data_IF_767680328195
#
_entry.id   IF_767680328195
#
_cell.length_a   1.000
_cell.length_b   1.000
_cell.length_c   1.000
_cell.angle_alpha   90.00
_cell.angle_beta   90.00
_cell.angle_gamma   90.00
#
_symmetry.space_group_name_H-M   'P 1'
#
loop_
_entity.id
_entity.type
_entity.pdbx_description
1 polymer ?
#
# COMPACT_ATOMS: atom_id res chain seq x y z
N UNK A 1 -56.72 -14.83 6.89
CA UNK A 1 -56.29 -15.79 6.13
C UNK A 1 -54.49 -14.49 5.96
N UNK A 2 -53.85 -16.15 6.33
CA UNK A 2 -53.80 -16.87 6.72
C UNK A 2 -52.52 -17.31 5.33
N UNK A 3 -50.86 -17.47 5.75
CA UNK A 3 -50.11 -18.17 5.22
C UNK A 3 -48.90 -17.69 5.55
N UNK A 4 -48.52 -18.01 6.87
CA UNK A 4 -46.89 -17.98 7.63
C UNK A 4 -46.16 -19.58 6.91
N UNK A 5 -44.88 -19.83 6.57
CA UNK A 5 -44.26 -20.68 6.35
C UNK A 5 -42.87 -20.11 6.54
N UNK A 6 -41.96 -20.15 7.18
CA UNK A 6 -41.64 -21.57 7.80
C UNK A 6 -39.74 -20.97 7.53
N UNK A 7 -38.82 -20.84 7.88
CA UNK A 7 -37.47 -20.85 7.86
C UNK A 7 -36.82 -22.66 8.63
N UNK A 8 -35.94 -23.14 7.54
CA UNK A 8 -35.43 -24.27 8.66
C UNK A 8 -34.32 -24.41 9.94
N UNK A 9 -34.23 -25.06 10.87
CA UNK A 9 -33.35 -24.82 12.15
C UNK A 9 -32.74 -25.93 11.64
N UNK A 10 -31.01 -25.37 11.70
CA UNK A 10 -29.69 -26.29 11.38
C UNK A 10 -29.34 -27.28 12.57
N UNK A 11 -30.35 -28.07 12.50
CA UNK A 11 -29.94 -29.34 13.09
C UNK A 11 -30.49 -30.68 12.92
N UNK A 12 -30.32 -31.26 11.86
CA UNK A 12 -29.92 -32.88 11.22
C UNK A 12 -29.05 -33.18 10.12
N UNK A 13 -28.41 -34.18 10.84
CA UNK A 13 -27.64 -34.96 10.03
C UNK A 13 -28.40 -36.49 9.65
N UNK A 14 -28.05 -36.87 8.54
CA UNK A 14 -28.09 -38.18 8.08
C UNK A 14 -26.83 -39.31 8.14
N UNK A 15 -26.99 -40.19 8.77
CA UNK A 15 -25.79 -40.96 8.52
C UNK A 15 -26.23 -42.63 7.70
N UNK A 16 -25.41 -42.79 6.94
CA UNK A 16 -25.57 -44.33 6.49
C UNK A 16 -25.71 -44.27 5.20
N UNK A 17 -24.90 -45.31 4.44
CA UNK A 17 -24.89 -46.77 3.61
C UNK A 17 -23.85 -47.08 3.95
N UNK A 18 -24.35 -48.25 4.54
CA UNK A 18 -23.75 -49.72 4.53
C UNK A 18 -23.04 -50.78 3.19
N UNK A 19 -22.24 -51.14 3.42
CA UNK A 19 -21.75 -52.40 3.23
C UNK A 19 -20.61 -52.39 3.44
N UNK A 20 -19.84 -52.98 4.30
CA UNK A 20 -20.67 -54.97 4.45
C UNK A 20 -19.46 -55.59 4.68
N UNK A 21 -18.34 -55.84 5.67
CA UNK A 21 -17.84 -56.83 6.05
C UNK A 21 -17.08 -57.64 5.33
N UNK A 22 -15.55 -58.73 5.51
CA UNK A 22 -15.20 -59.79 5.67
C UNK A 22 -13.52 -59.04 7.00
N UNK A 23 -13.48 -59.68 7.88
CA UNK A 23 -12.41 -59.72 8.77
C UNK A 23 -11.78 -61.47 8.22
N UNK A 24 -10.51 -61.60 7.72
CA UNK A 24 -10.44 -62.46 7.14
C UNK A 24 -8.61 -62.82 7.74
N UNK A 25 -8.07 -63.26 9.01
CA UNK A 25 -6.84 -63.08 9.00
C UNK A 25 -6.40 -63.86 8.11
N UNK A 26 -4.76 -62.95 7.64
CA UNK A 26 -3.85 -63.86 6.85
C UNK A 26 -2.41 -63.07 7.02
N UNK A 27 -1.85 -63.73 7.17
CA UNK A 27 -0.48 -63.24 7.27
C UNK A 27 0.18 -62.56 5.89
N UNK A 28 0.21 -61.44 5.68
CA UNK A 28 0.52 -60.33 4.53
C UNK A 28 1.49 -60.62 4.39
N UNK A 29 2.35 -61.21 3.51
CA UNK A 29 3.83 -61.29 2.98
C UNK A 29 3.91 -59.93 2.02
N UNK A 30 4.44 -59.10 2.85
CA UNK A 30 5.06 -57.97 2.17
C UNK A 30 5.95 -58.05 1.07
N UNK A 31 5.06 -58.11 -0.01
CA UNK A 31 5.53 -57.82 -0.94
C UNK A 31 5.83 -56.55 -1.76
N UNK A 32 6.95 -56.32 -1.14
CA UNK A 32 7.67 -54.30 -1.69
C UNK A 32 7.43 -53.63 -3.02
N UNK A 33 7.19 -54.77 -4.01
CA UNK A 33 7.10 -54.54 -5.54
C UNK A 33 5.99 -53.39 -5.41
N UNK A 34 4.90 -54.34 -5.14
CA UNK A 34 3.31 -54.23 -5.24
C UNK A 34 2.82 -52.10 -4.38
N UNK A 35 3.24 -52.15 -3.56
CA UNK A 35 3.19 -51.19 -2.36
C UNK A 35 4.05 -49.56 -3.13
N UNK A 36 5.02 -50.25 -4.25
CA UNK A 36 5.84 -48.88 -4.12
C UNK A 36 5.22 -48.69 -5.70
N UNK A 37 4.71 -49.64 -6.43
CA UNK A 37 4.35 -49.33 -7.57
C UNK A 37 2.48 -48.57 -7.49
N UNK A 38 1.91 -48.95 -6.50
CA UNK A 38 1.06 -48.35 -6.43
C UNK A 38 1.11 -46.81 -5.41
N UNK A 39 1.47 -46.78 -4.57
CA UNK A 39 2.50 -45.16 -3.91
C UNK A 39 3.16 -44.01 -5.47
N UNK A 40 3.85 -45.19 -6.41
CA UNK A 40 4.46 -44.26 -7.42
C UNK A 40 3.27 -43.89 -8.96
N UNK A 41 1.94 -44.35 -8.29
CA UNK A 41 1.01 -44.29 -9.72
C UNK A 41 0.12 -43.43 -8.73
N UNK A 42 -0.12 -42.84 -6.97
CA UNK A 42 -0.67 -42.36 -6.67
C UNK A 42 0.11 -40.71 -6.82
N UNK A 43 1.59 -41.35 -6.62
CA UNK A 43 2.39 -39.74 -6.76
C UNK A 43 2.36 -39.54 -8.17
N UNK A 44 2.12 -39.86 -9.10
CA UNK A 44 2.11 -39.41 -10.74
C UNK A 44 0.63 -38.95 -10.64
N UNK A 45 -0.47 -39.16 -10.02
CA UNK A 45 -2.12 -38.88 -10.08
C UNK A 45 -1.95 -37.55 -9.27
N UNK A 46 -0.73 -37.27 -8.62
CA UNK A 46 -0.95 -36.26 -7.57
C UNK A 46 -0.32 -35.16 -8.48
N UNK A 47 1.04 -35.32 -9.47
CA UNK A 47 1.95 -34.61 -9.92
C UNK A 47 0.65 -34.57 -11.52
N UNK A 48 -0.01 -35.10 -11.65
CA UNK A 48 -0.99 -34.74 -12.96
C UNK A 48 -2.25 -33.98 -13.06
N UNK A 49 -2.30 -33.95 -11.32
CA UNK A 49 -3.34 -33.10 -10.66
C UNK A 49 -2.95 -31.65 -10.31
N UNK A 50 -1.30 -31.42 -9.95
CA UNK A 50 -0.61 -30.29 -9.63
C UNK A 50 -0.14 -29.73 -11.05
N UNK A 51 -0.51 -30.70 -12.43
CA UNK A 51 -0.09 -29.94 -13.44
C UNK A 51 -1.45 -29.25 -13.82
N UNK A 52 -2.04 -29.08 -13.64
CA UNK A 52 -3.55 -27.93 -13.96
C UNK A 52 -2.24 -26.83 -13.91
N UNK A 53 -1.65 -26.05 -15.08
CA UNK A 53 -1.44 -25.37 -15.58
C UNK A 53 -2.77 -23.78 -15.26
N UNK A 54 -2.50 -23.71 -13.95
CA UNK A 54 -3.65 -22.40 -13.62
C UNK A 54 -3.59 -21.67 -14.31
N UNK A 55 -4.12 -21.55 -15.83
CA UNK A 55 -4.39 -20.69 -16.73
C UNK A 55 -4.74 -19.62 -15.99
N UNK A 56 -3.73 -18.42 -16.19
CA UNK A 56 -4.12 -16.93 -15.99
C UNK A 56 -5.14 -16.49 -16.27
N UNK A 57 -6.11 -15.50 -15.35
CA UNK A 57 -7.60 -15.93 -16.25
C UNK A 57 -7.21 -14.09 -16.93
N UNK A 58 -7.64 -14.12 -18.13
CA UNK A 58 -7.72 -13.15 -18.96
C UNK A 58 -8.11 -11.96 -18.21
N UNK A 59 -7.30 -10.47 -18.96
CA UNK A 59 -7.06 -9.39 -18.36
C UNK A 59 -8.70 -8.95 -19.09
N UNK A 60 -9.54 -8.64 -18.27
CA UNK A 60 -11.31 -7.90 -19.05
C UNK A 60 -10.91 -6.40 -18.73
N UNK A 61 -10.94 -5.77 -19.51
CA UNK A 61 -11.41 -4.26 -20.16
C UNK A 61 -12.18 -3.85 -19.52
N UNK A 62 -12.35 -2.09 -19.18
CA UNK A 62 -13.53 -2.20 -18.73
C UNK A 62 -13.59 -0.77 -19.01
N UNK A 63 -14.39 -0.53 -20.40
CA UNK A 63 -13.89 0.78 -21.90
C UNK A 63 -14.51 1.94 -21.33
N UNK A 64 -15.45 1.40 -20.03
CA UNK A 64 -16.26 2.98 -19.89
C UNK A 64 -15.30 3.70 -18.84
N UNK A 65 -13.76 2.90 -18.10
CA UNK A 65 -12.95 3.30 -17.25
C UNK A 65 -12.21 4.25 -18.20
N UNK A 66 -11.50 3.63 -19.27
CA UNK A 66 -10.92 3.83 -20.02
C UNK A 66 -10.87 5.30 -21.00
N UNK A 67 -12.20 5.33 -21.60
CA UNK A 67 -12.60 6.59 -22.27
C UNK A 67 -13.16 7.84 -21.11
N UNK A 68 -12.99 7.44 -19.86
CA UNK A 68 -13.34 8.45 -18.74
C UNK A 68 -11.99 8.52 -18.39
N UNK A 69 -10.84 7.82 -18.29
CA UNK A 69 -9.54 8.20 -17.77
C UNK A 69 -9.02 9.38 -18.91
N UNK A 70 -9.24 8.64 -20.23
CA UNK A 70 -8.87 9.37 -21.13
C UNK A 70 -9.24 11.00 -21.50
N UNK A 71 -10.51 10.87 -21.24
CA UNK A 71 -10.91 12.36 -21.12
C UNK A 71 -10.72 13.03 -20.13
N UNK A 72 -10.76 12.69 -18.84
CA UNK A 72 -10.04 13.09 -17.48
C UNK A 72 -8.70 13.87 -17.83
N UNK A 73 -7.86 13.12 -18.26
CA UNK A 73 -6.81 13.48 -18.76
C UNK A 73 -6.45 14.57 -19.75
N UNK A 74 -7.31 14.36 -20.82
CA UNK A 74 -7.41 15.95 -22.08
C UNK A 74 -7.72 16.75 -21.62
N UNK A 75 -8.85 16.80 -20.55
CA UNK A 75 -9.16 18.29 -19.60
C UNK A 75 -8.55 18.62 -18.79
N UNK A 76 -7.55 17.69 -18.51
CA UNK A 76 -6.41 18.74 -18.11
C UNK A 76 -5.20 18.97 -18.32
N UNK A 77 -5.11 18.34 -19.82
CA UNK A 77 -3.99 19.44 -20.56
C UNK A 77 -4.56 20.19 -20.69
N UNK A 78 -6.16 20.68 -21.18
CA UNK A 78 -6.89 21.43 -21.37
C UNK A 78 -6.45 22.61 -20.17
N UNK A 79 -6.88 22.30 -18.82
CA UNK A 79 -6.50 23.00 -17.73
C UNK A 79 -5.11 23.73 -17.54
N UNK A 80 -4.22 23.22 -18.13
CA UNK A 80 -2.59 23.80 -18.14
C UNK A 80 -2.18 24.12 -19.16
N UNK A 81 -2.79 24.34 -20.17
CA UNK A 81 -3.17 24.87 -21.45
C UNK A 81 -3.60 26.42 -20.91
N UNK A 82 -4.84 26.36 -19.98
CA UNK A 82 -5.12 28.08 -19.58
C UNK A 82 -4.26 28.58 -19.01
N UNK A 83 -3.16 27.62 -17.74
CA UNK A 83 -2.62 28.24 -16.86
C UNK A 83 -1.59 29.09 -18.07
N UNK A 84 -0.80 29.12 -19.19
CA UNK A 84 -0.09 29.86 -19.87
C UNK A 84 -1.03 31.11 -20.88
N UNK A 85 -2.36 30.59 -20.95
CA UNK A 85 -3.03 31.13 -21.83
C UNK A 85 -4.43 31.86 -21.75
N UNK A 86 -4.68 31.77 -20.35
CA UNK A 86 -6.08 32.62 -19.86
C UNK A 86 -5.31 33.49 -18.49
N UNK A 87 -5.86 34.42 -18.29
CA UNK A 87 -5.72 34.92 -17.11
C UNK A 87 -5.71 34.54 -15.35
N UNK A 88 -5.27 33.20 -15.58
CA UNK A 88 -5.21 32.84 -14.16
C UNK A 88 -4.68 33.29 -13.16
N UNK A 89 -5.42 33.82 -12.32
CA UNK A 89 -5.55 34.73 -10.89
C UNK A 89 -4.23 33.64 -10.22
N UNK A 90 -3.87 34.30 -9.39
CA UNK A 90 -2.61 33.43 -8.56
C UNK A 90 -3.11 33.27 -7.41
N UNK A 91 -4.84 33.72 -6.92
CA UNK A 91 -5.72 33.22 -5.80
C UNK A 91 -6.09 31.65 -6.19
N UNK A 92 -6.20 31.38 -7.81
CA UNK A 92 -7.33 30.51 -7.95
C UNK A 92 -5.93 29.56 -8.28
N UNK A 93 -4.81 29.69 -8.29
CA UNK A 93 -3.38 28.58 -8.21
C UNK A 93 -2.95 28.16 -6.59
N UNK A 94 -3.07 29.27 -5.92
CA UNK A 94 -2.98 28.96 -4.56
C UNK A 94 -4.32 28.07 -3.75
N UNK A 95 -5.42 28.36 -4.17
CA UNK A 95 -6.66 27.51 -3.97
C UNK A 95 -6.34 26.66 -4.30
N UNK A 96 -5.95 25.51 -5.54
CA UNK A 96 -5.65 24.54 -5.97
C UNK A 96 -5.09 23.48 -5.58
N UNK A 97 -3.81 24.47 -5.24
CA UNK A 97 -2.74 23.79 -4.39
C UNK A 97 -3.15 23.42 -2.83
N UNK A 98 -3.97 24.57 -2.27
CA UNK A 98 -4.09 24.34 -0.55
C UNK A 98 -5.17 22.97 -0.61
N UNK A 99 -6.38 22.74 -1.55
CA UNK A 99 -7.17 21.78 -1.96
C UNK A 99 -6.25 19.98 -2.29
N UNK A 100 -4.84 20.50 -3.03
CA UNK A 100 -4.17 19.37 -2.98
C UNK A 100 -3.66 19.17 -2.02
N UNK A 101 -3.07 19.52 -1.21
CA UNK A 101 -2.70 19.33 0.25
C UNK A 101 -3.71 18.82 1.16
N UNK A 102 -5.18 19.66 1.21
CA UNK A 102 -5.95 18.85 2.21
C UNK A 102 -6.63 17.91 1.44
N UNK A 103 -6.60 17.89 0.37
CA UNK A 103 -7.29 16.22 -0.35
C UNK A 103 -6.01 15.31 0.02
N UNK A 104 -5.12 15.33 -0.19
CA UNK A 104 -3.28 14.36 0.09
C UNK A 104 -3.41 14.05 1.10
N UNK A 105 -3.74 15.05 2.52
CA UNK A 105 -3.94 14.87 4.05
C UNK A 105 -5.11 13.75 3.86
N UNK A 106 -6.37 14.06 3.37
CA UNK A 106 -7.54 13.01 3.29
C UNK A 106 -6.63 11.95 3.21
N UNK A 107 -6.05 11.79 1.87
CA UNK A 107 -5.86 9.91 1.67
C UNK A 107 -4.76 9.67 2.51
N UNK A 108 -3.40 10.49 2.74
CA UNK A 108 -2.49 10.12 3.47
C UNK A 108 -2.54 10.07 4.92
N UNK A 109 -2.94 11.52 5.61
CA UNK A 109 -3.24 11.41 7.17
C UNK A 109 -4.57 10.35 7.49
N UNK A 110 -5.41 10.36 6.56
CA UNK A 110 -7.28 9.89 6.72
C UNK A 110 -7.01 8.16 6.67
N UNK A 111 -7.20 8.07 5.16
CA UNK A 111 -7.34 7.14 4.46
C UNK A 111 -6.68 5.42 4.80
N UNK A 112 -5.15 6.28 4.78
CA UNK A 112 -4.11 5.70 4.64
C UNK A 112 -3.75 5.04 6.53
N UNK A 113 -3.03 6.19 6.82
CA UNK A 113 -2.32 6.03 8.35
C UNK A 113 -4.01 5.92 9.55
N UNK A 114 -4.86 6.48 9.11
CA UNK A 114 -5.93 6.35 10.04
C UNK A 114 -6.80 4.85 9.98
N UNK A 115 -7.23 5.14 8.60
CA UNK A 115 -8.48 4.52 8.68
C UNK A 115 -7.64 2.87 8.39
N UNK A 116 -7.08 2.72 7.34
CA UNK A 116 -6.44 1.40 6.95
C UNK A 116 -5.49 0.37 7.79
N UNK A 117 -4.54 1.61 8.35
CA UNK A 117 -3.52 0.68 9.27
C UNK A 117 -3.56 1.35 10.70
N UNK A 118 -4.43 2.09 11.30
CA UNK A 118 -4.35 2.44 12.50
C UNK A 118 -3.59 2.80 13.40
N UNK A 119 -2.23 3.58 12.76
CA UNK A 119 -1.65 3.91 13.30
C UNK A 119 -1.75 4.74 14.40
N UNK A 120 -2.47 5.84 14.11
CA UNK A 120 -3.43 7.01 15.49
C UNK A 120 -4.78 6.97 15.46
N UNK A 121 -5.15 7.96 16.74
CA UNK A 121 -6.38 7.60 17.03
C UNK A 121 -6.67 8.94 16.81
N UNK A 122 -8.40 9.43 16.11
CA UNK A 122 -8.15 10.82 15.37
C UNK A 122 -9.90 11.19 16.30
N UNK A 123 -9.95 12.16 17.50
CA UNK A 123 -11.18 12.47 17.92
C UNK A 123 -12.14 12.93 16.43
N UNK A 124 -14.02 13.06 16.80
CA UNK A 124 -14.19 13.05 15.95
C UNK A 124 -14.47 14.60 14.95
N UNK A 125 -13.65 15.37 14.96
CA UNK A 125 -13.42 16.63 13.98
C UNK A 125 -12.58 16.30 13.40
N UNK A 126 -11.30 15.70 14.02
CA UNK A 126 -10.54 15.32 12.87
C UNK A 126 -10.79 13.99 12.18
N UNK A 127 -11.73 13.42 12.02
CA UNK A 127 -11.92 12.26 11.13
C UNK A 127 -12.61 13.28 10.54
N UNK A 128 -13.63 14.05 10.70
CA UNK A 128 -14.93 14.73 9.85
C UNK A 128 -13.70 15.82 8.66
N UNK A 129 -12.79 15.71 8.99
CA UNK A 129 -11.43 16.92 8.39
C UNK A 129 -10.92 16.08 7.24
N UNK A 130 -10.56 15.30 7.73
CA UNK A 130 -9.83 13.66 7.18
C UNK A 130 -11.24 12.97 5.91
N UNK A 131 -12.29 13.05 6.65
CA UNK A 131 -13.22 12.33 5.46
C UNK A 131 -13.26 13.38 4.14
N UNK A 132 -13.79 14.69 4.19
CA UNK A 132 -13.94 16.05 3.42
C UNK A 132 -12.11 15.62 2.79
N UNK A 133 -11.24 16.00 3.15
CA UNK A 133 -9.91 16.23 2.52
C UNK A 133 -10.33 14.50 1.34
N UNK A 134 -10.67 13.45 2.15
CA UNK A 134 -10.45 12.20 1.15
C UNK A 134 -11.64 12.36 0.16
N UNK A 135 -12.48 12.95 0.58
CA UNK A 135 -13.62 13.43 -1.01
C UNK A 135 -13.42 13.98 -1.70
N UNK A 136 -12.32 14.97 -1.36
CA UNK A 136 -11.69 16.26 -2.46
C UNK A 136 -10.51 15.11 -3.59
N UNK A 137 -10.23 14.10 -2.70
CA UNK A 137 -9.33 13.82 -3.38
C UNK A 137 -9.73 12.16 -4.50
N UNK A 138 -11.31 12.38 -4.27
CA UNK A 138 -12.09 11.07 -5.26
C UNK A 138 -11.31 10.16 -5.63
N UNK A 139 -11.07 9.17 -4.73
CA UNK A 139 -10.64 7.84 -4.59
C UNK A 139 -10.80 6.40 -4.25
N UNK A 140 -11.95 6.62 -4.58
CA UNK A 140 -13.52 5.26 -4.15
C UNK A 140 -13.47 5.61 -2.62
N UNK A 141 -14.51 5.71 -1.55
CA UNK A 141 -15.00 6.26 -0.42
C UNK A 141 -13.90 4.94 0.28
N UNK A 142 -14.01 5.99 1.58
CA UNK A 142 -12.81 5.53 3.21
C UNK A 142 -12.76 3.73 2.77
N UNK A 143 -13.91 3.48 2.74
CA UNK A 143 -13.99 1.91 3.18
C UNK A 143 -13.38 1.08 2.14
N UNK A 144 -13.51 1.17 0.95
CA UNK A 144 -13.23 0.45 -0.30
C UNK A 144 -11.47 0.89 -0.60
N UNK A 145 -11.44 2.53 -0.38
CA UNK A 145 -10.00 2.28 -0.15
C UNK A 145 -8.96 1.87 0.89
N UNK A 146 -9.67 1.71 1.92
CA UNK A 146 -8.91 1.28 2.98
C UNK A 146 -8.96 -0.45 3.01
N UNK A 147 -10.32 -1.37 2.56
CA UNK A 147 -9.96 -2.82 2.57
C UNK A 147 -8.81 -2.91 1.17
N UNK A 148 -8.91 -2.41 -0.06
CA UNK A 148 -8.23 -2.84 -1.40
C UNK A 148 -6.26 -2.46 -0.11
N UNK A 149 -5.77 -1.60 0.15
CA UNK A 149 -5.16 -1.08 0.86
C UNK A 149 -5.13 -2.30 2.24
N UNK A 150 -5.57 -2.56 2.54
CA UNK A 150 -5.15 -3.73 3.44
C UNK A 150 -5.19 -4.96 2.96
N UNK A 151 -5.63 -5.14 2.19
CA UNK A 151 -5.05 -6.37 0.94
C UNK A 151 -3.95 -6.04 0.10
N UNK A 152 -3.58 -5.04 -0.34
CA UNK A 152 -2.41 -4.61 -0.63
C UNK A 152 -0.94 -4.93 0.51
N UNK A 153 -1.28 -4.49 1.57
CA UNK A 153 -0.06 -4.99 2.00
C UNK A 153 0.26 -6.47 2.54
N UNK A 154 -1.16 -6.97 2.74
CA UNK A 154 -0.81 -8.53 3.03
C UNK A 154 -0.40 -9.34 1.55
N UNK A 155 -0.70 -9.20 0.64
CA UNK A 155 -0.93 -9.48 -0.38
C UNK A 155 -0.02 -9.39 -1.19
N UNK A 156 1.03 -8.49 -1.12
CA UNK A 156 1.96 -7.37 -1.89
C UNK A 156 2.73 -8.00 -2.99
N UNK A 157 2.49 -8.08 -3.93
CA UNK A 157 3.21 -8.38 -5.40
C UNK A 157 2.74 -9.76 -5.90
N UNK A 158 1.69 -10.17 -5.65
CA UNK A 158 0.98 -11.40 -5.57
C UNK A 158 -0.52 -11.18 -6.62
N UNK A 159 -1.25 -12.14 -7.49
CA UNK A 159 -2.42 -11.75 -7.77
C UNK A 159 -3.33 -11.29 -7.29
N UNK A 160 -3.59 -11.16 -5.51
CA UNK A 160 -4.47 -10.47 -4.59
C UNK A 160 -4.29 -9.39 -4.47
N UNK A 161 -2.79 -8.51 -5.18
CA UNK A 161 -2.79 -7.36 -4.92
C UNK A 161 -3.33 -6.50 -5.85
N UNK A 162 -4.23 -5.83 -5.32
CA UNK A 162 -5.27 -4.63 -6.39
C UNK A 162 -4.35 -3.79 -7.60
N UNK A 163 -3.01 -3.51 -7.20
CA UNK A 163 -2.05 -2.99 -7.73
C UNK A 163 -0.63 -3.68 -8.08
N UNK A 164 -0.57 -5.06 -8.41
CA UNK A 164 0.43 -5.60 -8.61
C UNK A 164 1.65 -4.70 -9.12
N UNK A 165 2.45 -4.36 -8.79
CA UNK A 165 4.00 -3.73 -9.57
C UNK A 165 4.55 -4.76 -10.44
N UNK A 166 4.50 -6.38 -9.93
CA UNK A 166 5.13 -7.42 -10.88
C UNK A 166 4.37 -7.15 -12.50
N UNK A 167 3.44 -6.73 -12.56
CA UNK A 167 2.73 -6.39 -13.52
C UNK A 167 3.41 -5.40 -14.77
N UNK A 168 3.96 -4.44 -14.36
CA UNK A 168 4.69 -3.43 -14.76
C UNK A 168 4.51 -1.97 -14.15
N UNK A 169 5.00 -1.33 -14.71
CA UNK A 169 4.65 0.01 -14.15
C UNK A 169 3.39 0.84 -14.50
N UNK A 170 2.93 0.17 -15.67
CA UNK A 170 1.27 0.77 -16.38
C UNK A 170 0.47 0.50 -15.50
N UNK A 171 1.07 -0.89 -15.35
CA UNK A 171 -0.44 -1.83 -14.41
C UNK A 171 -0.75 -1.16 -13.32
N UNK A 172 0.48 -1.00 -12.42
CA UNK A 172 0.42 -0.39 -10.77
C UNK A 172 -0.06 1.22 -11.26
N UNK A 173 0.46 1.73 -11.93
CA UNK A 173 -0.23 3.29 -11.91
C UNK A 173 -1.32 3.53 -12.12
N UNK A 174 -2.27 2.84 -13.42
CA UNK A 174 -3.49 3.32 -13.91
C UNK A 174 -3.99 2.25 -14.36
N UNK A 175 -3.27 1.23 -14.93
CA UNK A 175 -3.34 -0.01 -15.41
C UNK A 175 -4.93 -0.70 -14.90
N UNK A 176 -4.61 -1.08 -13.76
CA UNK A 176 -5.86 -1.90 -12.44
C UNK A 176 -6.83 -0.98 -12.35
N UNK A 177 -6.86 0.09 -12.82
CA UNK A 177 -8.46 0.69 -13.10
C UNK A 177 -9.07 1.00 -14.41
N UNK A 178 -8.51 -0.15 -14.92
CA UNK A 178 -9.32 0.25 -16.39
C UNK A 178 -9.27 -1.41 -16.72
N UNK A 179 -9.47 -2.51 -16.10
CA UNK A 179 -9.50 -3.77 -15.99
C UNK A 179 -10.38 -3.97 -14.79
N UNK A 180 -10.99 -5.26 -14.74
CA UNK A 180 -11.62 -5.89 -13.44
C UNK A 180 -10.98 -6.69 -13.03
N UNK A 181 -11.00 -6.44 -11.52
CA UNK A 181 -9.71 -7.27 -10.66
C UNK A 181 -9.58 -8.57 -10.83
N UNK A 182 -8.40 -8.68 -10.30
CA UNK A 182 -7.89 -10.35 -10.38
C UNK A 182 -8.93 -10.98 -9.90
N UNK A 183 -9.41 -12.43 -9.63
CA UNK A 183 -10.39 -13.03 -8.89
C UNK A 183 -9.67 -13.01 -7.16
N UNK A 184 -8.32 -13.43 -7.48
CA UNK A 184 -7.81 -13.69 -5.94
C UNK A 184 -8.16 -12.20 -5.27
N UNK A 185 -7.80 -11.03 -5.88
CA UNK A 185 -8.10 -9.46 -4.71
C UNK A 185 -9.36 -9.72 -4.60
N UNK A 186 -10.63 -10.41 -4.95
CA UNK A 186 -12.02 -10.80 -4.63
C UNK A 186 -11.52 -11.29 -3.22
N UNK A 187 -11.40 -12.85 -3.65
CA UNK A 187 -11.44 -14.16 -2.55
C UNK A 187 -10.45 -13.31 -1.19
N UNK A 188 -9.23 -13.16 -1.91
CA UNK A 188 -8.32 -12.55 -0.22
C UNK A 188 -9.23 -11.54 0.24
N UNK A 189 -9.69 -10.33 -0.46
CA UNK A 189 -10.66 -9.35 0.10
C UNK A 189 -11.95 -9.58 0.93
N UNK A 190 -12.21 -11.09 1.15
CA UNK A 190 -12.83 -11.37 1.90
C UNK A 190 -12.31 -11.50 3.12
N UNK A 191 -10.86 -11.64 3.31
CA UNK A 191 -9.82 -12.08 4.60
C UNK A 191 -9.61 -11.33 5.34
N UNK A 192 -9.81 -9.62 4.87
CA UNK A 192 -9.20 -8.70 5.53
C UNK A 192 -10.50 -7.80 6.81
N UNK A 193 -10.04 -7.72 7.90
CA UNK A 193 -10.96 -7.27 8.71
C UNK A 193 -11.52 -6.27 8.32
N UNK A 194 -12.61 -5.51 8.42
CA UNK A 194 -13.53 -4.18 7.91
C UNK A 194 -13.98 -4.05 8.84
N UNK A 195 -14.25 -4.57 9.81
CA UNK A 195 -15.17 -4.38 11.09
C UNK A 195 -15.27 -2.95 11.56
N UNK A 196 -14.43 -2.40 11.66
CA UNK A 196 -13.82 -1.02 12.71
C UNK A 196 -14.07 0.26 11.28
N UNK A 197 -14.21 0.03 10.25
CA UNK A 197 -14.89 0.80 9.55
C UNK A 197 -15.83 1.01 9.26
N UNK A 198 -16.85 -0.09 9.38
CA UNK A 198 -18.16 -0.35 9.51
C UNK A 198 -18.98 0.16 10.92
N UNK A 199 -18.10 0.00 11.93
CA UNK A 199 -18.30 0.99 13.21
C UNK A 199 -18.01 2.16 13.30
N UNK A 200 -17.53 2.68 12.39
CA UNK A 200 -17.27 4.18 12.56
C UNK A 200 -18.41 4.94 11.67
N UNK A 201 -19.03 6.32 12.64
CA UNK A 201 -20.47 6.23 11.46
C UNK A 201 -19.57 7.33 10.66
N UNK A 202 -18.71 8.28 10.54
CA UNK A 202 -18.05 8.88 9.70
C UNK A 202 -17.68 8.55 8.59
N UNK A 203 -17.47 7.37 8.21
CA UNK A 203 -16.58 6.29 7.28
C UNK A 203 -18.53 5.08 6.68
N UNK A 204 -19.17 5.27 7.73
CA UNK A 204 -20.51 4.65 6.61
C UNK A 204 -20.91 5.84 6.00
N UNK A 205 -21.39 7.15 6.84
CA UNK A 205 -22.12 8.04 6.30
C UNK A 205 -21.15 8.96 4.91
N UNK A 206 -19.96 9.25 4.74
CA UNK A 206 -19.32 9.13 3.90
C UNK A 206 -19.50 8.02 2.40
N UNK A 207 -19.01 6.87 3.07
CA UNK A 207 -19.29 6.03 1.72
C UNK A 207 -21.08 5.81 1.14
N UNK A 208 -22.21 6.18 2.78
CA UNK A 208 -23.67 6.76 2.06
C UNK A 208 -23.68 7.48 0.82
N UNK A 209 -23.32 8.83 1.47
CA UNK A 209 -23.23 9.84 0.37
C UNK A 209 -22.00 10.08 -0.69
N UNK A 210 -21.62 9.38 -0.78
CA UNK A 210 -20.52 9.53 -1.30
C UNK A 210 -20.25 10.19 -2.66
N UNK A 211 -21.42 9.87 -3.33
CA UNK A 211 -21.53 10.68 -5.27
C UNK A 211 -21.84 12.11 -4.77
N UNK A 212 -22.96 12.26 -3.96
CA UNK A 212 -23.11 13.39 -3.56
C UNK A 212 -21.94 14.30 -3.42
N UNK A 213 -21.19 14.13 -2.22
CA UNK A 213 -19.97 14.87 -1.83
C UNK A 213 -19.15 14.70 -2.58
N UNK A 214 -18.82 13.94 -3.32
CA UNK A 214 -17.57 14.07 -4.18
C UNK A 214 -18.32 15.42 -5.12
N UNK A 215 -18.89 15.33 -5.74
CA UNK A 215 -20.15 16.05 -6.68
C UNK A 215 -19.75 17.64 -6.36
N UNK A 216 -19.95 17.56 -5.00
CA UNK A 216 -19.89 19.29 -4.06
C UNK A 216 -18.47 19.18 -4.08
N UNK A 217 -17.79 18.50 -3.24
CA UNK A 217 -16.29 18.64 -2.63
C UNK A 217 -15.43 18.49 -3.41
N UNK A 218 -14.90 17.90 -4.61
CA UNK A 218 -14.33 17.77 -5.41
C UNK A 218 -14.69 18.39 -7.07
N UNK A 219 -15.80 19.03 -7.51
CA UNK A 219 -16.12 19.41 -8.44
C UNK A 219 -16.67 21.08 -8.23
N UNK A 220 -17.87 21.18 -7.40
CA UNK A 220 -18.56 22.63 -7.35
C UNK A 220 -18.04 22.94 -6.82
N UNK A 221 -17.70 22.89 -5.38
CA UNK A 221 -16.98 23.85 -4.23
C UNK A 221 -15.44 24.85 -4.73
N UNK A 222 -14.99 23.61 -5.56
CA UNK A 222 -13.20 24.34 -6.16
C UNK A 222 -13.60 25.21 -7.46
N UNK A 223 -14.57 24.88 -8.01
CA UNK A 223 -14.91 25.82 -9.46
C UNK A 223 -15.90 27.25 -8.88
N UNK A 224 -16.75 26.67 -8.03
CA UNK A 224 -17.33 28.28 -7.94
C UNK A 224 -17.05 28.84 -6.24
N UNK A 225 -15.70 28.81 -6.00
CA UNK A 225 -14.97 29.48 -4.82
C UNK A 225 -14.06 30.31 -5.46
N UNK A 226 -13.42 30.02 -6.56
CA UNK A 226 -12.76 30.72 -7.50
C UNK A 226 -13.70 32.08 -8.52
N UNK A 227 -14.65 31.39 -8.72
CA UNK A 227 -15.43 32.40 -9.57
C UNK A 227 -15.87 33.65 -8.82
N UNK A 228 -16.92 33.00 -7.90
CA UNK A 228 -17.27 34.22 -6.91
C UNK A 228 -16.77 34.44 -5.83
N UNK A 229 -15.09 34.39 -5.41
CA UNK A 229 -14.82 35.35 -4.51
C UNK A 229 -13.53 36.39 -4.80
N UNK A 230 -13.09 35.80 -6.08
CA UNK A 230 -12.03 36.83 -6.68
C UNK A 230 -12.38 36.75 -7.99
N UNK A 231 -13.43 36.93 -8.74
CA UNK A 231 -14.07 37.04 -10.06
C UNK A 231 -13.09 35.84 -11.60
N UNK A 232 -12.33 34.54 -10.96
CA UNK A 232 -12.37 33.96 -12.00
C UNK A 232 -13.13 33.54 -13.05
N UNK A 233 -12.71 32.84 -14.03
CA UNK A 233 -13.81 32.71 -14.99
C UNK A 233 -14.23 31.30 -14.58
N UNK A 234 -15.58 30.51 -14.98
CA UNK A 234 -15.82 29.66 -14.76
C UNK A 234 -15.19 28.37 -15.10
N UNK A 235 -14.88 28.47 -16.63
CA UNK A 235 -14.03 27.46 -17.80
C UNK A 235 -12.77 27.79 -16.43
N UNK A 236 -12.09 28.58 -16.01
CA UNK A 236 -10.58 28.33 -15.79
C UNK A 236 -10.44 27.84 -14.04
N UNK A 237 -12.23 28.10 -13.55
CA UNK A 237 -11.81 27.67 -12.58
C UNK A 237 -12.50 26.62 -12.16
N UNK A 238 -13.18 26.02 -13.07
CA UNK A 238 -13.32 24.41 -13.63
C UNK A 238 -12.20 23.76 -14.09
N UNK A 239 -11.66 23.79 -14.92
CA UNK A 239 -10.51 23.16 -15.53
C UNK A 239 -9.36 23.24 -14.99
N UNK A 240 -8.92 24.16 -13.99
CA UNK A 240 -7.72 24.48 -13.30
C UNK A 240 -7.53 23.89 -11.97
N UNK A 241 -9.10 24.62 -11.14
CA UNK A 241 -8.64 24.21 -9.48
C UNK A 241 -9.60 22.63 -9.37
N UNK A 242 -10.54 22.23 -10.27
CA UNK A 242 -11.15 20.74 -10.54
C UNK A 242 -10.37 19.80 -11.05
N UNK A 243 -10.23 19.92 -12.34
CA UNK A 243 -9.90 19.14 -13.09
C UNK A 243 -7.98 18.76 -13.25
N UNK A 244 -7.55 19.63 -13.62
CA UNK A 244 -5.78 19.96 -13.18
C UNK A 244 -5.51 19.27 -12.24
N UNK A 245 -5.96 19.74 -11.04
CA UNK A 245 -5.93 20.00 -9.55
C UNK A 245 -5.87 18.31 -8.99
N UNK A 246 -7.44 17.75 -9.75
CA UNK A 246 -7.82 16.22 -9.30
C UNK A 246 -6.63 15.12 -10.09
N UNK A 247 -6.41 15.84 -11.44
CA UNK A 247 -5.36 14.61 -12.39
C UNK A 247 -4.04 14.83 -11.81
N UNK A 248 -3.59 15.92 -11.03
CA UNK A 248 -2.04 16.04 -10.25
C UNK A 248 -2.03 14.96 -9.15
N UNK A 249 -3.47 15.34 -8.34
CA UNK A 249 -4.10 14.14 -6.82
C UNK A 249 -3.51 13.12 -7.07
N UNK A 250 -3.86 12.00 -8.41
CA UNK A 250 -4.45 11.11 -8.67
C UNK A 250 -2.71 10.23 -9.28
N UNK A 251 -2.30 11.23 -9.87
CA UNK A 251 -0.64 10.77 -10.57
C UNK A 251 -0.12 10.65 -9.35
N UNK A 252 0.02 11.59 -8.10
CA UNK A 252 0.21 11.88 -7.31
C UNK A 252 0.96 10.60 -6.37
N UNK A 253 -0.55 10.25 -6.10
CA UNK A 253 -0.99 8.81 -5.16
C UNK A 253 -0.60 7.56 -6.04
N UNK A 254 -0.60 7.61 -7.56
CA UNK A 254 -0.47 6.66 -8.17
C UNK A 254 1.08 6.39 -8.81
N UNK A 255 1.86 7.33 -8.13
CA UNK A 255 3.12 7.08 -7.93
C UNK A 255 3.87 6.19 -7.07
N UNK A 256 2.78 6.05 -5.87
CA UNK A 256 2.80 5.22 -4.71
C UNK A 256 2.87 3.81 -5.55
N UNK A 257 2.07 3.39 -5.68
CA UNK A 257 1.75 2.15 -6.35
C UNK A 257 3.30 1.86 -7.23
N UNK A 258 3.12 2.68 -8.06
CA UNK A 258 4.09 2.10 -9.16
C UNK A 258 5.34 2.67 -9.04
N UNK A 259 6.03 3.80 -8.94
CA UNK A 259 7.46 3.92 -8.71
C UNK A 259 8.11 3.54 -7.64
N UNK A 260 7.58 4.26 -6.40
CA UNK A 260 7.80 3.03 -4.54
C UNK A 260 7.93 1.88 -4.91
N UNK A 261 7.28 0.83 -5.61
CA UNK A 261 7.65 -0.27 -5.97
C UNK A 261 8.41 -0.68 -6.89
N UNK A 262 9.04 0.27 -7.85
CA UNK A 262 10.11 -0.12 -8.71
C UNK A 262 11.38 0.30 -8.87
N UNK A 263 11.22 1.64 -8.62
CA UNK A 263 12.60 2.59 -8.43
C UNK A 263 12.78 3.07 -6.56
N UNK A 264 14.32 2.58 -6.44
CA UNK A 264 14.71 3.62 -4.67
C UNK A 264 15.40 2.15 -4.23
N UNK A 265 15.72 2.69 -2.89
CA UNK A 265 16.55 2.06 -2.07
C UNK A 265 15.61 1.46 -1.44
N UNK A 266 16.62 0.32 -0.15
CA UNK A 266 15.60 -1.05 0.38
C UNK A 266 16.40 -1.02 1.75
N UNK A 267 16.38 0.36 2.64
CA UNK A 267 17.04 0.18 3.41
C UNK A 267 16.91 -0.41 4.82
N UNK A 268 15.73 -1.21 5.14
CA UNK A 268 14.84 -2.08 5.75
C UNK A 268 14.52 -3.46 5.39
N UNK A 269 14.51 -3.45 4.42
CA UNK A 269 14.37 -4.99 3.61
C UNK A 269 14.32 -5.06 2.00
N UNK A 270 15.30 -5.63 1.77
CA UNK A 270 15.62 -6.07 0.39
C UNK A 270 14.56 -6.87 -0.38
N UNK A 271 14.27 -7.63 0.40
CA UNK A 271 13.33 -8.74 0.17
C UNK A 271 12.10 -8.53 -0.67
N UNK A 272 11.60 -7.13 -0.51
CA UNK A 272 10.43 -6.59 -0.94
C UNK A 272 10.78 -5.67 -2.03
N UNK A 273 9.28 -5.11 -2.77
CA UNK A 273 9.65 -4.19 -4.00
C UNK A 273 9.49 -2.64 -3.47
N UNK A 274 8.48 -2.70 -2.19
CA UNK A 274 8.41 -1.31 -1.67
C UNK A 274 9.61 -0.81 -1.33
N UNK A 275 9.77 0.33 -2.22
CA UNK A 275 11.37 0.95 -1.99
C UNK A 275 11.24 2.59 -1.61
N UNK A 276 11.80 3.25 -1.07
CA UNK A 276 12.61 4.85 -0.26
C UNK A 276 12.92 5.12 -1.67
N UNK A 277 11.75 6.18 -1.98
CA UNK A 277 11.77 7.09 -3.22
C UNK A 277 11.69 8.32 -2.85
N UNK A 278 12.82 9.10 -2.62
CA UNK A 278 12.92 10.86 -2.24
C UNK A 278 11.90 11.87 -3.37
N UNK A 279 11.64 11.02 -4.24
CA UNK A 279 11.30 12.49 -5.35
C UNK A 279 9.63 12.03 -4.91
N UNK A 280 9.04 11.03 -4.46
CA UNK A 280 8.19 10.40 -4.57
C UNK A 280 7.50 10.56 -3.32
N UNK A 281 8.39 10.80 -2.04
CA UNK A 281 8.09 11.11 -0.41
C UNK A 281 7.61 12.72 -0.88
N UNK A 282 8.40 13.69 -1.05
CA UNK A 282 8.45 15.28 -1.50
C UNK A 282 6.93 15.14 -2.52
N UNK A 283 6.37 14.85 -3.36
CA UNK A 283 5.35 14.96 -4.21
C UNK A 283 4.21 14.67 -3.41
N UNK A 284 4.01 13.25 -2.63
CA UNK A 284 3.01 12.71 -2.05
C UNK A 284 3.04 13.02 -0.31
N UNK A 285 3.55 14.16 -0.13
CA UNK A 285 3.61 14.36 1.46
C UNK A 285 4.09 13.26 2.21
N UNK A 286 4.94 12.68 1.90
CA UNK A 286 5.64 11.54 2.74
C UNK A 286 5.23 10.28 2.39
N UNK A 287 4.85 9.78 1.39
CA UNK A 287 4.35 8.07 1.45
C UNK A 287 5.50 7.91 0.45
N UNK A 288 6.59 8.39 -0.30
CA UNK A 288 7.40 7.73 -0.72
C UNK A 288 8.29 7.03 0.05
N UNK A 289 8.62 6.94 1.13
CA UNK A 289 9.34 6.15 2.60
C UNK A 289 8.51 5.15 2.62
N UNK A 290 8.44 4.18 1.09
CA UNK A 290 7.48 3.31 1.02
C UNK A 290 8.31 1.61 1.30
N UNK A 291 9.87 1.66 1.74
CA UNK A 291 10.42 0.00 2.05
C UNK A 291 10.24 0.17 3.72
N UNK A 292 10.34 1.48 4.31
CA UNK A 292 10.11 1.56 5.76
C UNK A 292 8.34 1.10 6.06
N UNK A 293 7.72 1.77 5.24
CA UNK A 293 5.76 2.01 5.92
C UNK A 293 5.35 0.42 5.29
N UNK A 294 5.89 -0.27 4.25
CA UNK A 294 6.09 -2.08 3.98
C UNK A 294 5.98 -2.87 5.35
N UNK A 295 7.13 -2.35 5.66
CA UNK A 295 8.04 -3.40 6.78
C UNK A 295 7.73 -2.85 8.18
N UNK A 296 7.05 -1.53 8.45
CA UNK A 296 6.28 -1.10 9.72
C UNK A 296 5.48 -0.15 9.44
N UNK A 297 3.86 -0.83 8.75
CA UNK A 297 3.04 -0.39 8.35
C UNK A 297 2.20 0.36 9.36
N UNK A 298 2.42 -0.02 10.86
CA UNK A 298 1.57 0.70 12.01
C UNK A 298 2.04 1.46 12.50
N UNK A 299 3.21 2.31 11.83
CA UNK A 299 3.79 3.54 11.97
C UNK A 299 3.37 4.83 11.79
N UNK A 300 2.95 5.52 12.28
CA UNK A 300 1.90 6.65 11.94
C UNK A 300 2.72 7.62 11.10
N UNK A 301 4.33 7.82 11.49
CA UNK A 301 5.07 8.75 10.38
C UNK A 301 5.20 8.27 9.34
N UNK A 302 5.08 6.62 9.17
CA UNK A 302 5.36 6.07 7.59
C UNK A 302 6.91 6.03 7.33
N UNK A 303 8.01 6.81 8.37
CA UNK A 303 9.16 6.69 7.97
C UNK A 303 10.17 6.80 8.92
N UNK A 304 11.24 6.54 8.72
CA UNK A 304 12.22 6.45 9.98
C UNK A 304 12.38 8.00 8.98
N UNK A 305 12.64 8.04 7.99
CA UNK A 305 14.02 8.90 7.32
C UNK A 305 12.50 10.70 6.92
N UNK A 306 13.63 11.31 6.40
CA UNK A 306 12.64 12.83 5.99
C UNK A 306 12.60 13.73 7.52
N UNK A 307 11.91 14.73 6.83
CA UNK A 307 11.58 16.00 8.01
C UNK A 307 9.76 16.65 7.29
N UNK A 308 9.07 17.70 8.14
CA UNK A 308 8.12 17.72 8.16
C UNK A 308 8.29 18.59 6.20
N UNK A 309 9.14 18.46 5.65
CA UNK A 309 9.31 19.00 4.42
C UNK A 309 9.26 17.80 3.39
N UNK A 310 9.18 16.48 3.27
CA UNK A 310 9.09 15.73 3.08
C UNK A 310 8.07 14.56 3.57
N UNK A 311 7.77 14.99 4.74
CA UNK A 311 6.58 13.78 5.33
C UNK A 311 5.44 15.27 5.73
N UNK A 312 4.74 15.57 4.88
CA UNK A 312 3.63 17.10 5.86
C UNK A 312 2.58 16.39 6.50
N UNK A 313 2.05 15.46 5.98
CA UNK A 313 1.48 14.26 6.22
C UNK A 313 1.70 14.38 7.98
N UNK A 314 2.86 13.75 8.37
CA UNK A 314 3.36 13.85 9.74
C UNK A 314 3.28 15.15 10.68
N UNK A 315 3.95 16.06 9.97
CA UNK A 315 3.59 17.53 10.40
C UNK A 315 2.20 18.31 10.79
N UNK A 316 1.22 17.46 10.01
CA UNK A 316 -0.61 17.97 9.75
C UNK A 316 -0.48 16.78 11.43
N UNK A 317 -0.15 15.74 11.25
CA UNK A 317 -0.50 15.01 12.66
C UNK A 317 -0.10 15.16 13.27
N UNK A 318 0.89 15.82 13.94
CA UNK A 318 1.78 16.53 14.41
C UNK A 318 0.81 17.38 15.13
N UNK A 319 0.55 18.31 14.79
CA UNK A 319 0.08 19.61 14.80
C UNK A 319 -1.80 19.62 15.92
N UNK A 320 -2.33 18.20 14.92
CA UNK A 320 -3.73 17.97 15.51
C UNK A 320 -3.08 17.07 16.97
N UNK A 321 -2.12 16.37 17.18
CA UNK A 321 -1.95 15.96 18.34
C UNK A 321 -1.58 17.08 19.30
N UNK A 322 -0.75 18.00 19.00
CA UNK A 322 -0.94 18.92 19.72
C UNK A 322 -2.20 19.90 20.36
N UNK A 323 -2.76 20.04 19.47
CA UNK A 323 -4.50 20.81 19.79
C UNK A 323 -5.21 19.36 20.72
N UNK A 324 -4.79 18.10 20.53
CA UNK A 324 -5.42 16.88 21.42
C UNK A 324 -6.56 16.56 20.80
N UNK A 325 -6.38 16.59 19.02
CA UNK A 325 -7.22 16.12 18.14
C UNK A 325 -6.50 14.83 17.66
N UNK A 326 -5.57 14.39 17.90
CA UNK A 326 -4.79 13.35 17.70
C UNK A 326 -4.34 12.59 18.87
N UNK A 327 -4.60 11.26 19.14
CA UNK A 327 -3.58 10.60 19.67
C UNK A 327 -3.44 8.85 19.70
N UNK A 328 -2.53 8.74 20.76
CA UNK A 328 -2.02 6.95 20.54
C UNK A 328 -1.18 6.76 19.18
N UNK A 329 -0.32 8.03 18.58
CA UNK A 329 0.52 8.08 17.92
C UNK A 329 1.80 7.28 17.82
N UNK A 330 1.10 5.83 17.45
CA UNK A 330 2.52 5.02 17.37
C UNK A 330 3.64 4.71 16.31
N UNK A 331 4.95 5.03 17.46
CA UNK A 331 5.90 5.11 16.24
C UNK A 331 7.11 3.64 16.50
N UNK A 332 7.73 3.35 15.78
CA UNK A 332 8.71 2.34 15.98
C UNK A 332 9.77 2.60 16.77
N UNK A 333 9.90 1.91 17.64
CA UNK A 333 11.43 2.38 18.27
C UNK A 333 12.55 2.41 17.26
N UNK A 334 13.23 3.08 17.94
CA UNK A 334 14.51 3.12 17.00
C UNK A 334 15.75 1.72 16.78
N UNK A 335 16.24 0.97 17.77
CA UNK A 335 16.52 -0.06 18.17
C UNK A 335 15.61 -0.96 17.13
N UNK A 336 14.58 -1.31 16.86
CA UNK A 336 13.72 -2.33 16.12
C UNK A 336 14.13 -1.75 14.65
N UNK A 337 14.09 -0.30 14.04
CA UNK A 337 14.44 -0.22 12.93
C UNK A 337 15.69 -0.30 12.25
N UNK A 338 16.75 -0.42 13.48
CA UNK A 338 18.10 -0.15 13.60
C UNK A 338 18.28 -1.67 13.58
N UNK A 339 18.16 -2.76 14.12
CA UNK A 339 17.77 -3.83 13.95
C UNK A 339 17.36 -4.75 12.54
N UNK A 340 15.92 -4.25 12.92
CA UNK A 340 15.81 -4.76 11.06
C UNK A 340 16.46 -4.14 9.97
N UNK A 341 17.01 -3.08 9.91
CA UNK A 341 18.09 -2.37 8.97
C UNK A 341 19.47 -2.84 8.77
N UNK A 342 19.86 -3.57 10.10
CA UNK A 342 21.18 -4.36 9.46
C UNK A 342 20.44 -6.10 9.30
N UNK A 343 19.63 -6.47 9.78
CA UNK A 343 19.47 -7.57 9.41
C UNK A 343 19.12 -7.87 7.73
N UNK A 344 17.91 -7.39 7.40
CA UNK A 344 17.77 -7.57 5.96
C UNK A 344 17.29 -6.38 4.82
N UNK A 345 18.24 -4.98 5.27
CA UNK A 345 18.51 -4.32 4.38
C UNK A 345 19.55 -4.36 3.35
N UNK A 346 19.42 -3.34 2.29
CA UNK A 346 20.52 -3.35 1.34
C UNK A 346 22.18 -2.89 1.67
N UNK A 347 21.86 -2.32 2.64
CA UNK A 347 23.25 -1.13 3.11
C UNK A 347 23.14 0.31 2.76
N UNK A 348 21.80 0.63 2.40
CA UNK A 348 21.62 1.97 1.75
C UNK A 348 21.36 2.86 3.22
N UNK A 349 20.97 2.15 4.37
CA UNK A 349 20.61 2.50 5.30
C UNK A 349 21.82 3.88 5.95
N UNK A 350 21.82 5.39 5.92
CA UNK A 350 22.67 5.76 6.45
C UNK A 350 23.79 5.63 7.72
N UNK A 351 23.15 5.53 8.75
CA UNK A 351 23.88 4.74 9.64
C UNK A 351 24.52 3.69 9.84
N UNK A 352 24.13 2.72 8.71
CA UNK A 352 24.98 1.27 8.89
C UNK A 352 25.98 1.31 7.70
N UNK A 353 25.89 2.23 6.43
CA UNK A 353 26.82 2.43 5.23
C UNK A 353 27.81 3.41 6.16
N UNK A 354 27.61 3.41 6.99
CA UNK A 354 28.40 5.25 8.04
C UNK A 354 29.89 3.76 8.95
N UNK A 355 28.89 2.69 9.76
CA UNK A 355 29.97 1.85 10.20
C UNK A 355 30.40 1.06 9.33
N UNK A 356 29.78 0.50 8.31
CA UNK A 356 30.23 -0.20 7.80
C UNK A 356 31.64 0.74 6.69
N UNK A 357 31.33 1.88 6.22
CA UNK A 357 32.34 2.70 5.82
C UNK A 357 33.94 2.65 6.70
N UNK A 358 33.37 2.92 7.90
CA UNK A 358 34.49 2.88 9.42
C UNK A 358 34.96 1.53 9.34
N UNK A 359 34.55 0.61 9.20
CA UNK A 359 35.20 -0.70 9.19
C UNK A 359 36.21 -0.91 7.98
N UNK A 360 35.45 -0.09 6.76
CA UNK A 360 36.35 -0.76 6.08
C UNK A 360 37.57 0.64 5.68
N UNK A 361 37.19 1.61 6.13
CA UNK A 361 38.53 2.68 6.35
C UNK A 361 39.60 2.11 7.54
N UNK A 362 39.00 1.10 9.09
CA UNK A 362 39.79 0.54 9.81
C UNK A 362 40.71 -0.37 8.78
N UNK A 363 40.69 -1.00 8.04
CA UNK A 363 41.42 -1.90 7.24
C UNK A 363 42.22 -1.62 6.27
N UNK A 364 42.05 -0.06 6.11
CA UNK A 364 42.64 0.48 5.35
C UNK A 364 44.28 1.50 5.77
N UNK A 365 44.36 1.32 7.02
CA UNK A 365 45.58 2.18 7.85
C UNK A 365 46.23 0.54 8.49
N UNK A 366 46.38 -0.46 8.08
CA UNK A 366 47.38 -1.56 8.08
C UNK A 366 48.94 -1.32 6.94
N UNK A 367 49.29 -0.50 7.65
CA UNK A 367 50.51 0.23 7.02
C UNK A 367 51.32 -0.91 6.62
N UNK A 368 52.18 -1.49 6.21
CA UNK A 368 53.49 -2.08 5.78
C UNK A 368 54.28 -2.09 6.57
N UNK A 369 54.67 -2.24 7.79
CA UNK A 369 55.98 -2.62 8.78
C UNK A 369 55.98 -3.47 9.95
N UNK A 370 56.61 -4.82 9.50
CA UNK A 370 56.96 -5.40 10.57
C UNK A 370 57.30 -7.20 10.41
N UNK A 371 57.68 -7.58 9.36
CA UNK A 371 58.51 -8.74 9.67
C UNK A 371 59.97 -8.07 9.05
N UNK A 372 60.51 -7.96 10.47
CA UNK A 372 62.31 -8.47 10.68
C UNK A 372 62.21 -9.34 11.92
N UNK A 373 62.82 -10.21 11.57
CA UNK A 373 63.31 -11.81 12.48
C UNK A 373 63.74 -10.87 13.83
N UNK A 374 63.52 -11.70 14.59
CA UNK A 374 65.15 -12.17 15.70
C UNK A 374 64.43 -13.63 16.59
N UNK A 375 65.07 -14.62 16.27
CA UNK A 375 65.20 -15.78 17.02
C UNK A 375 66.06 -15.58 18.23
N UNK A 376 65.93 -16.20 19.21
CA UNK A 376 66.50 -16.45 20.78
C UNK A 376 67.21 -17.80 20.67
N UNK A 377 68.08 -18.02 20.19
CA UNK A 377 69.16 -19.29 20.37
C UNK A 377 69.44 -18.91 21.97
N UNK A 378 69.72 -20.29 22.61
CA UNK A 378 70.66 -21.33 23.30
C UNK A 378 70.38 -21.04 25.30
N UNK A 379 70.18 -22.04 25.72
CA UNK A 379 71.38 -23.25 25.54
C UNK A 379 70.89 -23.97 26.80
N UNK A 380 71.50 -25.15 26.63
CA UNK A 380 71.85 -26.42 27.26
C UNK A 380 71.50 -26.50 28.72
N UNK A 381 71.61 -28.20 28.99
CA UNK A 381 72.63 -28.79 29.66
C UNK A 381 71.39 -30.52 30.08
N UNK A 382 71.69 -31.63 29.42
CA UNK A 382 72.63 -32.74 30.20
C UNK A 382 71.95 -33.20 31.20
N UNK A 383 72.05 -34.74 30.80
CA UNK A 383 72.57 -36.18 31.20
C UNK A 383 72.04 -37.09 30.10
#
# INVERSE_FOLDING_TARGET
MGAMKNFPDPRVVPAKLSNGSIVLGGQIESNDNGEELALGKIDAINRLTVSEVRKEPPVIIVWRNVFIFIYLHLAAFYGLYLCFTDAVTWATLVWSYALFIFGGFGITGGAHRLWAHRCYKAKWPLRVIAAVGQTIALQNDIYVWSRDHRVHHKFSETDADPHNARRGFFFAHVGWLLCKKHPEVIRRGKTVDVSDLLQDPIVVYQRKFYIPLVLIFCFVMPTLVPWYCWGESLRTSFFVASILRYVITLNATWLVNSAAHIWGAHPYDKGINPSENRFVAFITSGEGWHNFHHVFPWDYKASELGNYGTNTTRAIIDFFAWMGLAYDLKSVPDEIVYSRARRTGDGSHSIIALKDNQFRLGEIHVEEEQFCEIIPVEEKRSV
#
